data_IF_818905478541
#
_entry.id   IF_818905478541
#
_cell.length_a   1.000
_cell.length_b   1.000
_cell.length_c   1.000
_cell.angle_alpha   90.00
_cell.angle_beta   90.00
_cell.angle_gamma   90.00
#
_symmetry.space_group_name_H-M   'P 1'
#
loop_
_entity.id
_entity.type
_entity.pdbx_description
1 polymer ?
#
# COMPACT_ATOMS: atom_id res chain seq x y z
N UNK A 1 -5.50 -4.34 12.53
CA UNK A 1 -5.64 -4.78 11.14
C UNK A 1 -5.72 -3.59 10.08
N UNK A 2 -4.46 -3.38 9.71
CA UNK A 2 -4.13 -2.22 8.63
C UNK A 2 -4.31 -2.62 7.23
N UNK A 3 -4.89 -3.66 6.95
CA UNK A 3 -5.38 -3.65 5.41
C UNK A 3 -5.70 -5.43 5.56
N UNK A 4 -6.11 -5.77 4.23
CA UNK A 4 -7.43 -6.78 3.79
C UNK A 4 -6.60 -7.67 2.63
N UNK A 5 -6.17 -8.55 2.28
CA UNK A 5 -6.32 -9.27 1.29
C UNK A 5 -7.49 -9.98 0.34
N UNK A 6 -7.75 -10.03 -1.05
CA UNK A 6 -8.82 -10.32 -1.23
C UNK A 6 -9.24 -12.40 -1.16
N UNK A 7 -9.81 -12.70 -1.94
CA UNK A 7 -10.09 -14.78 -2.00
C UNK A 7 -8.86 -14.79 -3.36
N UNK A 8 -8.17 -13.95 -4.10
CA UNK A 8 -7.10 -14.22 -5.17
C UNK A 8 -5.87 -13.15 -4.40
N UNK A 9 -4.88 -13.67 -4.77
CA UNK A 9 -4.02 -13.12 -4.08
C UNK A 9 -2.82 -11.97 -4.45
N UNK A 10 -3.60 -11.28 -5.52
CA UNK A 10 -3.94 -10.24 -6.42
C UNK A 10 -4.48 -8.66 -6.38
N UNK A 11 -5.37 -9.24 -4.50
CA UNK A 11 -6.51 -7.90 -4.73
C UNK A 11 -5.80 -7.32 -3.07
N UNK A 12 -5.58 -6.40 -3.27
CA UNK A 12 -5.42 -5.80 -1.54
C UNK A 12 -6.12 -4.61 -1.31
N UNK A 13 -6.91 -4.26 -0.07
CA UNK A 13 -7.31 -3.27 0.35
C UNK A 13 -6.66 -2.84 1.80
N UNK A 14 -6.49 -1.53 1.98
CA UNK A 14 -5.70 -0.94 2.97
C UNK A 14 -5.84 0.32 3.66
N UNK A 15 -5.37 0.28 4.67
CA UNK A 15 -5.69 2.08 5.08
C UNK A 15 -4.50 1.81 6.47
N UNK A 16 -3.51 3.19 6.69
CA UNK A 16 -3.84 4.35 5.76
C UNK A 16 -3.23 4.02 4.33
N UNK A 17 -4.17 4.96 3.23
CA UNK A 17 -3.97 4.65 1.83
C UNK A 17 -2.49 4.83 1.20
N UNK A 18 -1.78 3.62 0.44
CA UNK A 18 -0.47 3.48 -0.01
C UNK A 18 0.28 4.40 -0.86
N UNK A 19 -0.78 4.94 -1.57
CA UNK A 19 -0.03 6.45 -2.58
C UNK A 19 0.23 7.68 -1.55
N UNK A 20 -0.52 7.77 -0.63
CA UNK A 20 -0.17 8.62 0.58
C UNK A 20 0.65 8.69 1.09
N UNK A 21 1.03 6.95 1.88
CA UNK A 21 2.37 6.50 2.39
C UNK A 21 3.56 6.56 1.87
N UNK A 22 3.75 6.90 0.68
CA UNK A 22 5.09 7.22 -0.24
C UNK A 22 5.60 8.84 0.02
N UNK A 23 4.40 9.97 0.35
CA UNK A 23 5.07 10.92 0.39
C UNK A 23 5.67 11.20 1.30
N UNK A 24 7.51 12.05 0.93
CA UNK A 24 8.15 11.80 2.06
C UNK A 24 7.83 13.20 2.54
N UNK A 25 6.84 14.14 2.25
CA UNK A 25 6.53 15.46 3.11
C UNK A 25 5.56 15.17 3.91
N UNK A 26 5.29 14.00 4.19
CA UNK A 26 4.15 13.18 5.61
C UNK A 26 4.70 12.27 6.17
N UNK A 27 6.35 12.10 5.72
CA UNK A 27 7.04 11.50 7.06
C UNK A 27 7.28 10.28 6.61
N UNK A 28 6.13 9.53 5.65
CA UNK A 28 6.44 8.30 5.53
C UNK A 28 6.31 7.87 4.13
N UNK A 29 7.15 6.70 4.08
CA UNK A 29 7.84 6.41 2.50
C UNK A 29 7.16 5.00 2.53
N UNK A 30 6.82 3.78 3.54
CA UNK A 30 6.77 2.48 3.71
C UNK A 30 5.15 2.19 2.71
N UNK A 31 5.08 2.94 1.98
CA UNK A 31 3.92 2.62 0.88
C UNK A 31 4.28 2.24 0.06
N UNK A 32 5.29 2.88 -0.90
CA UNK A 32 6.70 2.68 -1.83
C UNK A 32 6.53 1.47 -1.94
N UNK A 33 6.68 0.30 -1.27
CA UNK A 33 7.02 -1.18 -1.29
C UNK A 33 5.63 -1.59 -1.91
N UNK A 34 4.39 -1.23 -1.23
CA UNK A 34 3.43 -1.77 -2.03
C UNK A 34 2.84 -1.53 -3.44
N UNK A 35 3.30 -0.18 -3.47
CA UNK A 35 3.15 0.31 -5.04
C UNK A 35 4.02 -0.63 -5.96
N UNK A 36 5.32 -0.84 -5.65
CA UNK A 36 6.21 -1.43 -5.96
C UNK A 36 5.64 -2.92 -6.99
N UNK A 37 4.94 -3.79 -5.36
CA UNK A 37 4.51 -4.74 -5.36
C UNK A 37 3.63 -5.14 -6.59
N UNK A 38 2.55 -4.18 -6.68
CA UNK A 38 1.88 -4.31 -7.88
C UNK A 38 1.47 -3.98 -9.23
N UNK A 39 3.20 -3.09 -9.42
CA UNK A 39 3.58 -2.17 -10.55
C UNK A 39 3.19 -3.84 -11.52
N UNK A 40 3.49 -4.82 -11.37
CA UNK A 40 4.13 -6.16 -12.08
C UNK A 40 3.20 -6.54 -13.03
#
# INVERSE_FOLDING_TARGET
>A
MAGVTGEDDHVAVMMPHPERATLSDLGRTDGQGVLEGFAD
#
